data_IF_321228305699
#
_entry.id   IF_321228305699
#
_cell.length_a   1.000
_cell.length_b   1.000
_cell.length_c   1.000
_cell.angle_alpha   90.00
_cell.angle_beta   90.00
_cell.angle_gamma   90.00
#
_symmetry.space_group_name_H-M   'P 1'
#
loop_
_entity.id
_entity.type
_entity.pdbx_description
1 polymer ?
#
# COMPACT_ATOMS: atom_id res chain seq x y z
N UNK A 1 -1.75 16.47 -4.94
CA UNK A 1 -0.08 17.29 -4.62
C UNK A 1 0.68 16.93 -6.06
N UNK A 2 1.11 16.37 -6.43
CA UNK A 2 1.87 16.82 -7.97
C UNK A 2 0.76 17.74 -8.95
N UNK A 3 -0.50 17.07 -9.07
CA UNK A 3 -0.82 18.04 -10.60
C UNK A 3 -0.68 19.50 -9.84
N UNK A 4 -0.74 19.86 -8.84
CA UNK A 4 -0.46 21.03 -8.28
C UNK A 4 0.94 21.77 -8.25
N UNK A 5 1.64 21.56 -8.09
CA UNK A 5 3.41 21.26 -8.04
C UNK A 5 3.47 21.78 -10.04
N UNK A 6 3.46 20.89 -10.88
CA UNK A 6 3.40 20.76 -11.86
C UNK A 6 1.85 22.08 -12.58
N UNK A 7 1.37 22.43 -12.35
CA UNK A 7 0.45 23.51 -12.61
C UNK A 7 0.75 24.82 -12.15
N UNK A 8 1.36 24.84 -10.79
CA UNK A 8 1.39 26.29 -10.46
C UNK A 8 3.47 26.48 -10.62
N UNK A 9 4.34 25.55 -10.90
CA UNK A 9 5.55 26.03 -10.73
C UNK A 9 5.93 26.14 -9.13
N UNK A 10 5.02 26.15 -8.63
CA UNK A 10 5.82 26.64 -6.97
C UNK A 10 6.00 25.50 -5.81
N UNK A 11 7.26 25.80 -5.08
CA UNK A 11 7.71 24.86 -4.37
C UNK A 11 7.20 25.17 -3.14
N UNK A 12 6.58 26.30 -2.61
CA UNK A 12 6.48 26.80 -1.51
C UNK A 12 4.52 25.97 -1.20
N UNK A 13 4.24 24.71 -0.50
CA UNK A 13 3.46 24.27 -0.38
C UNK A 13 2.99 24.13 0.81
N UNK A 14 3.20 24.78 1.50
CA UNK A 14 2.68 25.28 3.30
C UNK A 14 1.42 25.26 3.92
N UNK A 15 0.85 26.55 3.13
CA UNK A 15 -0.26 27.41 2.43
C UNK A 15 -1.36 26.42 2.30
N UNK A 16 -0.92 25.51 0.88
CA UNK A 16 -1.66 24.19 -0.19
C UNK A 16 -1.73 23.16 0.83
N UNK A 17 -1.31 22.92 2.25
CA UNK A 17 -0.93 21.54 2.69
C UNK A 17 -2.51 20.57 2.94
N UNK A 18 -3.03 21.88 3.54
CA UNK A 18 -4.39 21.46 4.26
C UNK A 18 -5.66 21.08 2.83
N UNK A 19 -5.39 22.22 2.20
CA UNK A 19 -6.53 22.20 0.99
C UNK A 19 -5.61 20.62 0.23
N UNK A 20 -4.66 20.54 -0.26
CA UNK A 20 -4.23 18.92 -0.81
C UNK A 20 -4.96 17.81 0.61
N UNK A 21 -4.60 17.42 1.82
CA UNK A 21 -4.39 16.64 2.74
C UNK A 21 -6.44 16.57 2.31
N UNK A 22 -6.68 17.88 2.57
CA UNK A 22 -8.90 17.90 2.72
C UNK A 22 -8.87 16.83 1.41
N UNK A 23 -8.70 17.58 0.45
CA UNK A 23 -8.62 16.90 -0.91
C UNK A 23 -9.08 15.45 -1.36
N UNK A 24 -7.66 15.16 -0.81
CA UNK A 24 -7.33 13.72 -0.85
C UNK A 24 -8.22 12.96 0.24
N UNK A 25 -8.31 13.49 1.22
CA UNK A 25 -9.82 12.73 2.65
C UNK A 25 -10.98 12.23 2.06
N UNK A 26 -11.37 13.58 1.17
CA UNK A 26 -12.91 13.72 0.62
C UNK A 26 -12.90 12.92 -0.58
N UNK A 27 -11.63 12.20 -0.97
CA UNK A 27 -11.66 11.66 -2.66
C UNK A 27 -12.21 10.00 -2.09
N UNK A 28 -13.28 9.61 -3.29
CA UNK A 28 -13.22 8.36 -2.85
C UNK A 28 -11.92 7.47 -3.27
N UNK A 29 -11.57 6.31 -2.32
CA UNK A 29 -10.43 5.97 -2.32
C UNK A 29 -10.76 4.25 -3.26
N UNK A 30 -10.32 3.54 -4.01
CA UNK A 30 -10.75 2.57 -4.77
C UNK A 30 -10.42 1.55 -3.69
N UNK A 31 -9.19 1.51 -3.38
CA UNK A 31 -8.02 0.81 -2.03
C UNK A 31 -9.19 0.75 -0.38
N UNK A 32 -10.05 1.55 -0.49
CA UNK A 32 -11.11 1.73 0.66
C UNK A 32 -12.83 1.30 0.22
N UNK A 33 -13.06 0.36 -1.03
CA UNK A 33 -14.05 0.05 -1.97
C UNK A 33 -15.16 1.27 -2.24
N UNK A 34 -14.40 2.66 -2.89
CA UNK A 34 -14.95 3.59 -3.31
C UNK A 34 -15.22 4.74 -2.04
N UNK A 35 -15.22 4.66 -0.72
CA UNK A 35 -15.06 4.94 0.27
C UNK A 35 -14.37 6.19 0.55
N UNK A 36 -14.48 7.60 1.07
CA UNK A 36 -13.76 8.16 1.12
C UNK A 36 -12.51 8.35 2.75
N UNK A 37 -11.35 8.67 2.99
CA UNK A 37 -10.66 8.11 4.01
C UNK A 37 -11.44 8.76 5.23
N UNK A 38 -11.64 10.17 5.35
CA UNK A 38 -12.55 11.17 6.33
C UNK A 38 -13.94 10.30 6.60
N UNK A 39 -14.34 9.37 5.90
CA UNK A 39 -15.76 8.65 6.29
C UNK A 39 -15.09 6.86 7.47
N UNK A 40 -13.91 6.91 7.09
CA UNK A 40 -13.68 5.74 7.71
C UNK A 40 -13.52 6.36 9.72
N UNK A 41 -14.03 5.48 10.50
CA UNK A 41 -14.39 5.83 12.06
C UNK A 41 -14.02 4.60 12.56
N UNK A 42 -13.83 4.30 13.69
CA UNK A 42 -13.59 3.56 14.40
C UNK A 42 -14.52 1.82 14.80
N UNK A 43 -15.77 2.50 14.13
CA UNK A 43 -17.09 1.93 13.80
C UNK A 43 -16.97 1.02 12.73
N UNK A 44 -16.99 1.76 11.85
CA UNK A 44 -17.08 1.24 10.40
C UNK A 44 -15.88 0.24 10.32
N UNK A 45 -14.51 0.79 10.85
CA UNK A 45 -13.43 -0.11 10.62
C UNK A 45 -13.56 -1.52 10.51
N UNK A 46 -14.05 -2.38 11.06
CA UNK A 46 -13.89 -3.52 11.01
C UNK A 46 -15.12 -4.36 9.99
N UNK A 47 -16.22 -3.78 9.37
CA UNK A 47 -17.07 -3.91 8.31
C UNK A 47 -15.74 -3.79 6.78
N UNK A 48 -14.92 -2.62 6.87
CA UNK A 48 -14.22 -2.59 5.97
C UNK A 48 -13.39 -3.15 5.60
N UNK A 49 -12.85 -3.62 6.94
CA UNK A 49 -11.32 -4.94 6.78
C UNK A 49 -12.29 -5.95 6.52
N UNK A 50 -13.19 -6.27 6.72
CA UNK A 50 -13.79 -7.70 6.26
C UNK A 50 -14.41 -7.42 4.73
N UNK A 51 -14.72 -6.01 4.49
CA UNK A 51 -15.26 -5.75 2.68
C UNK A 51 -13.67 -6.18 1.92
N UNK A 52 -12.68 -5.28 2.50
CA UNK A 52 -11.43 -5.70 1.57
C UNK A 52 -11.02 -7.14 1.90
N UNK A 53 -10.94 -7.90 2.73
CA UNK A 53 -10.01 -8.51 3.05
C UNK A 53 -10.59 -10.21 3.82
N UNK A 54 -12.28 -10.09 3.93
CA UNK A 54 -13.44 -11.41 5.06
C UNK A 54 -12.92 -12.59 3.64
N UNK A 55 -13.23 -11.58 2.72
CA UNK A 55 -13.01 -13.19 1.60
C UNK A 55 -11.86 -14.12 1.09
N UNK A 56 -10.64 -13.63 1.41
CA UNK A 56 -9.28 -13.65 1.14
C UNK A 56 -9.09 -15.10 1.85
N UNK A 57 -9.37 -15.00 3.07
CA UNK A 57 -9.35 -16.34 3.79
C UNK A 57 -9.39 -17.44 3.63
N UNK A 58 -10.13 -17.93 2.94
CA UNK A 58 -10.72 -18.75 2.56
C UNK A 58 -9.42 -19.19 1.10
N UNK A 59 -9.14 -18.30 0.79
CA UNK A 59 -8.25 -18.57 -0.80
C UNK A 59 -6.32 -18.68 -0.45
N UNK A 60 -6.52 -17.67 0.66
CA UNK A 60 -4.94 -17.40 0.76
C UNK A 60 -4.28 -18.29 2.58
N UNK A 61 -5.26 -18.77 2.90
CA UNK A 61 -4.74 -19.97 3.69
C UNK A 61 -4.63 -21.22 3.36
N UNK A 62 -4.76 -21.32 2.16
CA UNK A 62 -3.97 -22.28 1.41
C UNK A 62 -2.08 -22.05 1.48
N UNK A 63 -2.16 -22.20 3.35
CA UNK A 63 -0.62 -22.43 3.34
C UNK A 63 -0.11 -23.49 2.38
N UNK A 64 0.60 -23.15 1.45
CA UNK A 64 1.43 -24.30 1.23
C UNK A 64 2.54 -24.67 1.77
N UNK A 65 2.43 -26.41 2.11
CA UNK A 65 3.34 -26.71 3.00
C UNK A 65 5.05 -26.27 2.24
N UNK A 66 5.85 -25.73 3.19
CA UNK A 66 6.79 -25.62 3.03
C UNK A 66 7.59 -26.52 1.94
N UNK A 67 7.78 -26.20 0.90
CA UNK A 67 8.38 -27.19 0.07
C UNK A 67 9.53 -27.97 0.99
N UNK A 68 10.58 -26.87 1.80
CA UNK A 68 11.87 -27.23 1.90
C UNK A 68 11.46 -28.07 3.18
N UNK A 69 12.44 -28.77 3.55
CA UNK A 69 12.40 -28.92 5.02
C UNK A 69 14.12 -29.41 5.69
N UNK A 70 14.28 -28.78 6.55
CA UNK A 70 15.58 -29.25 7.37
C UNK A 70 16.75 -30.39 6.71
N UNK A 71 17.33 -30.27 6.46
CA UNK A 71 18.34 -31.12 5.63
C UNK A 71 18.47 -31.23 4.67
N UNK A 72 17.47 -30.09 3.27
CA UNK A 72 17.74 -29.97 2.24
C UNK A 72 18.72 -29.70 1.66
N UNK A 73 19.46 -30.35 0.51
CA UNK A 73 20.51 -29.39 -0.29
C UNK A 73 19.88 -28.58 -1.49
N UNK A 74 20.08 -27.29 -0.93
CA UNK A 74 19.72 -26.34 -1.90
C UNK A 74 20.60 -25.31 -2.53
N UNK A 75 20.05 -24.91 -4.15
CA UNK A 75 21.40 -23.78 -4.44
C UNK A 75 21.22 -22.58 -4.44
N UNK A 76 22.35 -21.97 -3.32
CA UNK A 76 22.34 -20.36 -3.56
C UNK A 76 23.11 -19.75 -4.36
N UNK A 77 22.05 -19.26 -4.80
CA UNK A 77 21.94 -18.08 -6.00
C UNK A 77 22.84 -16.62 -5.87
N UNK A 78 24.37 -16.86 -5.67
CA UNK A 78 25.41 -15.45 -6.18
C UNK A 78 24.71 -14.16 -6.41
N UNK A 79 24.08 -14.44 -7.62
CA UNK A 79 23.71 -13.55 -8.05
C UNK A 79 22.05 -12.35 -7.75
N UNK A 80 22.00 -12.55 -6.55
CA UNK A 80 20.89 -12.74 -5.58
C UNK A 80 21.04 -12.42 -4.61
N UNK A 81 22.27 -11.68 -3.83
CA UNK A 81 22.99 -11.59 -2.35
C UNK A 81 21.49 -10.59 -1.74
N UNK A 82 21.90 -10.23 -0.87
CA UNK A 82 21.31 -9.22 -0.21
C UNK A 82 20.22 -7.99 -0.79
N UNK A 83 18.87 -7.84 -0.96
CA UNK A 83 18.33 -6.99 -1.34
C UNK A 83 18.90 -5.70 -1.31
N UNK A 84 19.18 -4.99 -1.97
CA UNK A 84 19.94 -3.51 -2.13
C UNK A 84 18.75 -2.72 -2.88
N UNK A 85 17.88 -1.83 -1.81
CA UNK A 85 17.06 -0.70 -2.61
C UNK A 85 17.30 -0.13 -3.50
N UNK A 86 16.85 -0.19 -4.74
CA UNK A 86 17.66 0.56 -5.94
C UNK A 86 16.96 2.23 -5.42
N UNK A 87 17.71 2.79 -5.24
CA UNK A 87 17.48 4.35 -5.33
C UNK A 87 17.99 5.30 -6.03
N UNK A 88 19.31 4.79 -6.46
CA UNK A 88 19.97 5.29 -7.52
C UNK A 88 20.49 4.68 -8.83
N UNK A 89 19.29 5.41 -9.81
CA UNK A 89 19.74 5.19 -11.40
C UNK A 89 20.74 6.51 -11.28
N UNK A 90 21.85 6.37 -12.07
CA UNK A 90 22.17 7.35 -12.67
C UNK A 90 23.03 6.33 -13.29
#
# INVERSE_FOLDING_TARGET
>A
MWKWFTLTGKRHYLDKLQDIVDAYNASPHKSLVNMTSNEVTRFNKLDLWHMLYGGQEEKTMRWKKAKLKIGHHVRISRARMTFQKGYKGM
#
